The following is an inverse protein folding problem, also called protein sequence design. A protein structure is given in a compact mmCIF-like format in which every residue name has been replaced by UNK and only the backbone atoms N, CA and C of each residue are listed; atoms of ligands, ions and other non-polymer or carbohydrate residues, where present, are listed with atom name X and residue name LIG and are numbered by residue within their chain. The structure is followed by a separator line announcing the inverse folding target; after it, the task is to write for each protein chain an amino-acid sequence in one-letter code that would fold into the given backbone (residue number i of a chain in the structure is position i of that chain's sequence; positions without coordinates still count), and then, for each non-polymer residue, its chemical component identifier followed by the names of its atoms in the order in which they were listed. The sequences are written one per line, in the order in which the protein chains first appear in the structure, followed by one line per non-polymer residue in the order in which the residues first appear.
data_IF_953119965416
#
_entry.id   IF_953119965416
#
_cell.length_a   1.000
_cell.length_b   1.000
_cell.length_c   1.000
_cell.angle_alpha   90.00
_cell.angle_beta   90.00
_cell.angle_gamma   90.00
#
_symmetry.space_group_name_H-M   'P 1'
#
loop_
_entity.id
_entity.type
_entity.pdbx_description
1 polymer ?
#
# COMPACT_ATOMS: atom_id res chain seq x y z
N UNK A 1 30.55 -42.50 -32.31
CA UNK A 1 31.87 -42.53 -31.27
C UNK A 1 32.33 -41.54 -31.68
N UNK A 2 32.77 -41.06 -30.61
CA UNK A 2 33.94 -39.66 -30.12
C UNK A 2 33.96 -38.92 -29.35
N UNK A 3 34.07 -38.84 -28.17
CA UNK A 3 33.99 -37.30 -26.99
C UNK A 3 35.20 -36.84 -27.44
N UNK A 4 35.14 -35.43 -26.40
CA UNK A 4 36.09 -34.71 -26.69
C UNK A 4 35.39 -33.13 -26.05
N UNK A 5 34.89 -33.23 -24.44
CA UNK A 5 35.89 -32.34 -23.27
C UNK A 5 37.02 -31.07 -23.93
N UNK A 6 36.37 -29.87 -23.64
CA UNK A 6 37.49 -28.95 -22.73
C UNK A 6 36.41 -27.88 -22.21
N UNK A 7 35.83 -27.44 -21.17
CA UNK A 7 36.62 -27.31 -19.77
C UNK A 7 37.97 -25.73 -19.90
N UNK A 8 37.15 -24.86 -19.06
CA UNK A 8 37.88 -24.08 -18.19
C UNK A 8 37.94 -22.52 -18.26
N UNK A 9 38.02 -21.68 -16.86
CA UNK A 9 38.08 -20.75 -16.66
C UNK A 9 36.63 -20.00 -16.68
N UNK A 10 36.31 -18.80 -15.49
CA UNK A 10 37.34 -18.39 -13.97
C UNK A 10 36.10 -18.13 -13.12
N UNK A 11 36.25 -18.46 -12.11
CA UNK A 11 37.11 -17.86 -10.96
C UNK A 11 36.20 -16.68 -10.28
N UNK A 12 36.32 -16.54 -8.76
CA UNK A 12 36.11 -15.62 -8.05
C UNK A 12 35.08 -14.37 -7.74
N UNK A 13 33.98 -14.90 -6.66
CA UNK A 13 34.30 -13.41 -5.40
C UNK A 13 33.89 -14.13 -4.06
N UNK A 14 34.43 -14.49 -3.46
CA UNK A 14 34.13 -14.50 -1.91
C UNK A 14 35.13 -13.25 -0.90
N UNK A 15 34.52 -12.16 -0.25
CA UNK A 15 34.85 -12.25 1.07
C UNK A 15 34.04 -11.19 1.59
N UNK A 16 33.41 -10.92 2.35
CA UNK A 16 32.65 -10.56 4.05
C UNK A 16 32.78 -9.13 4.14
N UNK A 17 31.74 -8.80 4.47
CA UNK A 17 31.61 -7.72 6.48
C UNK A 17 30.20 -7.92 6.41
N UNK A 18 29.48 -8.60 7.37
CA UNK A 18 29.04 -8.02 8.64
C UNK A 18 28.96 -6.84 9.04
N UNK A 19 27.45 -6.58 9.34
CA UNK A 19 27.00 -5.60 10.06
C UNK A 19 25.26 -5.89 10.37
N UNK A 20 25.14 -5.87 11.85
CA UNK A 20 23.71 -5.40 12.68
C UNK A 20 22.57 -5.62 11.69
N UNK A 21 21.71 -6.54 12.52
CA UNK A 21 20.32 -6.36 12.62
C UNK A 21 19.71 -7.15 13.91
N UNK A 22 19.41 -5.16 14.79
CA UNK A 22 18.88 -5.58 16.04
C UNK A 22 17.80 -4.48 15.96
N UNK A 23 16.76 -4.92 16.29
CA UNK A 23 15.17 -4.06 16.14
C UNK A 23 14.25 -4.82 16.74
N UNK A 24 13.44 -5.45 17.51
CA UNK A 24 12.57 -6.04 18.14
C UNK A 24 11.91 -4.89 19.05
N UNK A 25 10.51 -4.38 18.36
CA UNK A 25 9.99 -3.41 19.49
C UNK A 25 10.28 -4.41 20.73
N UNK A 26 10.58 -3.29 21.82
CA UNK A 26 9.97 -3.54 23.62
C UNK A 26 8.95 -1.76 23.56
N UNK A 27 8.04 -2.42 24.07
CA UNK A 27 7.32 -1.68 24.72
C UNK A 27 7.91 -0.62 26.14
N UNK A 28 7.59 0.86 26.81
CA UNK A 28 8.28 1.35 27.02
C UNK A 28 7.94 1.16 29.00
N UNK A 29 8.61 0.25 29.32
CA UNK A 29 8.64 0.14 31.09
C UNK A 29 9.14 1.30 31.68
N UNK A 30 7.83 1.78 32.36
CA UNK A 30 8.81 3.00 33.36
C UNK A 30 8.89 2.28 34.65
N UNK A 31 10.54 2.80 34.80
CA UNK A 31 11.29 2.50 35.85
C UNK A 31 11.33 3.54 37.05
N UNK A 32 11.22 3.37 38.17
CA UNK A 32 11.47 4.50 39.30
C UNK A 32 12.22 3.69 40.55
N UNK A 33 13.03 4.62 40.39
CA UNK A 33 14.08 4.54 41.38
C UNK A 33 15.32 3.30 41.94
N UNK A 34 16.55 3.75 42.24
CA UNK A 34 17.50 2.92 42.40
C UNK A 34 17.68 2.44 43.99
N UNK A 35 17.52 1.69 44.35
CA UNK A 35 18.39 0.49 45.40
C UNK A 35 18.75 1.11 46.54
N UNK A 36 18.18 0.88 47.59
CA UNK A 36 18.41 0.56 48.61
C UNK A 36 18.65 -1.08 49.23
N UNK A 37 19.79 -1.77 49.43
CA UNK A 37 20.06 -3.31 49.71
C UNK A 37 21.36 -3.47 50.48
N UNK A 38 21.42 -3.58 51.82
CA UNK A 38 21.78 -4.44 52.42
C UNK A 38 21.73 -5.44 53.51
N UNK A 39 22.41 -6.51 52.81
CA UNK A 39 21.86 -8.01 53.24
C UNK A 39 22.67 -7.97 54.88
N UNK A 40 21.57 -8.85 55.33
CA UNK A 40 21.89 -9.54 56.82
C UNK A 40 22.68 -11.32 56.47
N UNK A 41 24.11 -11.50 56.96
CA UNK A 41 24.28 -12.89 57.34
C UNK A 41 25.23 -13.05 58.35
N UNK A 42 24.29 -13.91 59.37
CA UNK A 42 25.34 -14.68 60.05
C UNK A 42 26.95 -15.01 60.10
N UNK A 43 27.50 -14.70 61.23
CA UNK A 43 28.06 -15.89 62.27
C UNK A 43 28.97 -15.74 63.09
N UNK A 44 28.91 -16.25 64.05
CA UNK A 44 29.52 -15.75 65.37
C UNK A 44 31.29 -16.34 65.19
N UNK A 45 31.55 -15.78 67.00
CA UNK A 45 32.43 -16.64 67.61
C UNK A 45 34.24 -15.84 67.64
N UNK A 46 34.26 -15.58 68.86
CA UNK A 46 35.13 -16.26 69.96
C UNK A 46 36.19 -15.13 70.20
N UNK A 47 36.16 -14.61 71.57
CA UNK A 47 37.58 -13.90 72.46
C UNK A 47 38.56 -13.15 72.12
N UNK A 48 38.63 -11.91 72.93
CA UNK A 48 39.31 -11.44 73.63
C UNK A 48 39.70 -10.60 74.47
N UNK A 49 39.79 -10.87 75.87
CA UNK A 49 39.79 -10.12 76.99
C UNK A 49 40.72 -8.54 76.17
N UNK A 50 40.47 -6.94 76.61
CA UNK A 50 41.26 -6.15 77.01
C UNK A 50 41.36 -5.69 78.50
N UNK A 51 42.61 -6.57 79.45
CA UNK A 51 43.19 -6.36 80.49
C UNK A 51 43.20 -4.25 80.87
N UNK A 52 42.60 -4.66 81.95
CA UNK A 52 42.68 -3.12 82.50
C UNK A 52 44.38 -2.97 82.29
N UNK A 53 44.22 -1.34 81.96
CA UNK A 53 45.55 -0.88 82.27
C UNK A 53 44.51 1.09 82.46
N UNK A 54 44.80 1.49 83.96
CA UNK A 54 44.23 3.25 83.97
C UNK A 54 45.37 3.94 84.15
N UNK A 55 44.77 4.88 82.84
CA UNK A 55 45.17 6.28 82.62
C UNK A 55 45.20 6.77 81.13
N UNK A 56 43.87 7.10 80.83
CA UNK A 56 42.84 7.71 80.25
C UNK A 56 41.68 8.81 80.85
N UNK A 57 42.20 10.01 80.76
CA UNK A 57 41.01 10.61 81.32
C UNK A 57 39.55 10.05 80.52
N UNK A 58 38.64 9.99 81.47
CA UNK A 58 37.35 9.72 81.12
C UNK A 58 36.88 10.96 80.57
N UNK A 59 36.01 11.12 79.62
CA UNK A 59 35.63 12.34 79.03
C UNK A 59 34.81 12.70 79.62
N UNK A 60 34.31 14.26 80.45
CA UNK A 60 33.74 15.00 81.17
C UNK A 60 32.34 14.85 80.50
N UNK A 61 31.38 13.76 81.58
CA UNK A 61 30.00 13.39 81.03
C UNK A 61 29.28 14.74 81.75
N UNK A 62 29.99 16.11 80.81
CA UNK A 62 28.94 17.02 80.47
C UNK A 62 27.77 16.53 79.82
N UNK A 63 26.58 17.53 80.10
CA UNK A 63 24.89 17.13 78.71
C UNK A 63 25.69 17.98 77.67
N UNK A 64 25.72 17.41 76.63
CA UNK A 64 26.64 18.63 75.47
C UNK A 64 24.93 19.25 74.60
N UNK A 65 25.27 20.88 74.87
CA UNK A 65 24.82 21.73 74.56
C UNK A 65 24.26 22.12 73.15
N UNK A 66 23.62 21.97 72.24
CA UNK A 66 23.05 21.98 70.97
C UNK A 66 23.64 23.42 70.48
N UNK A 67 24.59 23.34 69.83
CA UNK A 67 24.60 24.88 69.31
C UNK A 67 24.26 24.95 67.92
N UNK A 68 24.03 25.84 67.16
CA UNK A 68 24.12 26.42 65.82
C UNK A 68 24.24 25.70 64.93
N UNK A 69 24.34 25.90 63.32
CA UNK A 69 24.64 25.10 62.61
C UNK A 69 26.04 25.70 61.79
N UNK A 70 26.98 25.31 61.97
CA UNK A 70 28.11 25.62 61.36
C UNK A 70 28.26 25.18 59.98
N UNK A 71 28.33 25.82 58.34
CA UNK A 71 28.27 25.58 57.52
C UNK A 71 29.98 25.56 57.05
N UNK A 72 29.89 23.90 56.32
CA UNK A 72 31.59 23.91 56.18
C UNK A 72 32.13 23.81 54.86
N UNK A 73 30.59 23.97 53.87
CA UNK A 73 31.04 24.43 52.48
C UNK A 73 29.56 24.40 51.74
N UNK A 74 29.60 25.91 51.15
CA UNK A 74 28.31 25.56 50.70
C UNK A 74 28.04 25.23 49.44
N UNK A 75 26.64 24.53 48.95
CA UNK A 75 25.97 23.70 47.88
C UNK A 75 26.28 25.05 46.56
N UNK A 76 26.56 23.66 46.06
CA UNK A 76 26.38 24.23 44.50
C UNK A 76 25.55 23.63 43.59
N UNK A 77 25.38 24.17 42.38
CA UNK A 77 24.56 23.63 40.95
C UNK A 77 24.38 22.32 41.22
N UNK A 78 25.33 21.52 41.63
CA UNK A 78 25.40 19.86 40.97
C UNK A 78 26.03 19.51 42.52
N UNK A 79 26.75 20.10 43.53
CA UNK A 79 27.38 18.97 44.33
C UNK A 79 26.43 20.15 45.68
N UNK A 80 26.03 18.79 46.75
CA UNK A 80 25.85 18.89 47.85
C UNK A 80 26.47 19.71 49.25
N UNK A 81 26.34 20.58 49.70
CA UNK A 81 27.33 21.64 50.80
C UNK A 81 26.94 20.56 52.14
N UNK A 82 27.72 21.15 53.20
CA UNK A 82 28.39 20.34 54.45
C UNK A 82 27.85 21.62 55.85
N UNK A 83 27.21 20.95 56.84
CA UNK A 83 27.18 21.74 58.02
C UNK A 83 27.00 20.98 59.08
N UNK A 84 27.74 21.33 60.18
CA UNK A 84 27.39 20.64 61.33
C UNK A 84 27.60 21.45 62.67
N UNK A 85 26.73 20.94 63.78
CA UNK A 85 26.56 21.76 65.46
C UNK A 85 28.08 20.80 66.02
N UNK A 86 28.16 22.04 66.65
CA UNK A 86 29.69 22.13 67.97
C UNK A 86 28.82 22.33 69.29
N UNK A 87 28.83 21.32 70.24
CA UNK A 87 28.66 21.70 71.75
C UNK A 87 29.51 22.85 72.12
N UNK A 88 28.54 23.69 72.79
CA UNK A 88 28.95 25.41 73.06
C UNK A 88 29.73 25.33 74.31
N UNK A 89 29.84 24.16 74.87
CA UNK A 89 31.06 24.41 76.61
C UNK A 89 32.14 23.27 75.92
N UNK A 90 32.49 22.46 75.26
CA UNK A 90 33.23 21.65 74.47
C UNK A 90 34.14 21.74 73.33
N UNK A 91 33.01 22.55 72.43
CA UNK A 91 33.20 21.99 70.56
C UNK A 91 33.70 21.05 69.56
N UNK A 92 32.94 19.79 70.93
CA UNK A 92 32.72 18.17 69.88
C UNK A 92 31.64 18.66 69.27
N UNK A 93 31.63 17.72 67.93
CA UNK A 93 31.06 17.95 67.23
C UNK A 93 29.57 17.01 67.61
N UNK A 94 28.62 17.46 67.43
CA UNK A 94 27.21 16.94 67.62
C UNK A 94 26.49 15.88 67.07
N UNK A 95 26.54 16.78 65.74
CA UNK A 95 25.71 16.08 64.23
C UNK A 95 26.66 17.10 63.46
N UNK A 96 26.53 16.50 62.25
CA UNK A 96 26.79 16.57 60.64
C UNK A 96 25.81 16.31 59.74
N UNK A 97 25.02 17.16 58.95
CA UNK A 97 24.14 16.49 57.29
C UNK A 97 24.74 17.56 56.39
N UNK A 98 24.14 17.01 55.95
CA UNK A 98 24.55 17.30 54.35
C UNK A 98 23.25 18.62 53.48
N UNK A 99 23.71 19.46 52.89
CA UNK A 99 22.56 20.20 52.46
C UNK A 99 22.63 20.21 51.29
N UNK A 100 21.53 19.40 50.38
CA UNK A 100 21.18 19.46 49.11
C UNK A 100 21.46 20.90 47.99
N UNK A 101 22.17 19.80 47.13
CA UNK A 101 22.50 20.73 45.92
C UNK A 101 21.50 21.67 45.25
N UNK A 102 21.83 23.24 45.04
CA UNK A 102 20.90 24.25 44.78
C UNK A 102 20.03 24.06 43.46
N UNK A 103 21.00 22.65 42.84
CA UNK A 103 19.71 22.41 41.45
C UNK A 103 20.22 23.77 40.60
N UNK A 104 19.72 23.23 39.12
CA UNK A 104 19.85 24.12 37.96
C UNK A 104 18.72 25.17 38.06
N UNK A 105 19.11 26.76 37.93
CA UNK A 105 18.33 27.71 37.44
C UNK A 105 18.50 28.42 36.42
N UNK A 106 17.45 27.35 35.48
CA UNK A 106 17.37 27.89 33.93
C UNK A 106 17.18 29.09 33.63
N UNK A 107 17.23 29.49 32.76
CA UNK A 107 16.62 31.15 32.06
C UNK A 107 15.85 30.41 30.93
N UNK A 108 15.25 31.85 30.70
CA UNK A 108 14.18 31.67 29.30
C UNK A 108 14.72 30.40 28.06
N UNK A 109 14.09 29.64 27.23
CA UNK A 109 14.55 29.08 26.19
C UNK A 109 14.52 30.03 25.34
N UNK A 110 15.83 29.59 24.11
CA UNK A 110 16.34 30.29 23.12
C UNK A 110 16.29 29.24 22.12
N UNK A 111 15.40 29.73 20.67
CA UNK A 111 15.45 28.78 19.83
C UNK A 111 16.72 29.04 18.72
N UNK A 112 17.53 27.67 18.52
CA UNK A 112 18.53 27.56 17.91
C UNK A 112 18.55 27.24 16.46
N UNK A 113 17.42 26.17 15.94
CA UNK A 113 16.75 25.79 14.54
C UNK A 113 15.01 25.66 14.78
N UNK A 114 14.65 26.84 13.98
CA UNK A 114 13.51 26.18 13.98
C UNK A 114 13.00 25.80 13.27
N UNK A 115 12.19 25.04 13.57
CA UNK A 115 11.30 23.56 12.79
C UNK A 115 11.11 23.48 11.39
N UNK A 116 11.08 22.95 11.05
CA UNK A 116 9.80 22.22 9.23
C UNK A 116 8.87 21.59 9.43
N UNK A 117 8.74 21.23 8.28
CA UNK A 117 7.83 20.09 8.37
C UNK A 117 7.99 18.79 7.60
N UNK A 118 9.31 18.61 7.32
CA UNK A 118 10.70 17.69 7.81
C UNK A 118 11.71 17.34 8.38
N UNK A 119 11.48 18.63 9.35
CA UNK A 119 12.68 18.81 10.05
C UNK A 119 12.42 18.73 11.58
N UNK A 120 12.98 18.64 12.68
CA UNK A 120 12.55 19.14 14.04
C UNK A 120 13.47 20.72 14.04
N UNK A 121 13.42 21.20 15.02
CA UNK A 121 13.40 21.97 15.23
C UNK A 121 14.45 22.27 16.30
N UNK A 122 15.47 22.97 17.22
CA UNK A 122 16.60 22.84 18.29
C UNK A 122 16.15 24.09 18.94
N UNK A 123 16.03 24.06 20.88
CA UNK A 123 16.50 24.83 21.43
C UNK A 123 17.27 24.42 22.90
N UNK A 124 17.77 25.28 23.82
CA UNK A 124 18.55 25.80 24.66
C UNK A 124 18.33 26.59 25.29
N UNK A 125 18.32 25.92 27.02
CA UNK A 125 18.57 27.35 27.99
C UNK A 125 19.71 26.93 28.82
N UNK A 126 20.14 28.21 29.43
CA UNK A 126 21.10 28.09 30.12
C UNK A 126 21.22 28.74 31.32
N UNK A 127 21.76 27.50 32.83
CA UNK A 127 21.49 28.07 34.33
C UNK A 127 22.07 29.44 34.42
N UNK A 128 21.55 30.09 34.82
CA UNK A 128 22.59 32.18 35.22
C UNK A 128 23.50 31.89 36.31
N UNK A 129 23.55 30.40 36.94
CA UNK A 129 24.94 30.50 38.26
C UNK A 129 25.90 29.96 37.62
N UNK A 130 25.73 28.48 36.96
CA UNK A 130 26.48 27.90 36.47
C UNK A 130 27.02 27.55 35.48
N UNK A 131 26.30 27.85 34.07
CA UNK A 131 26.65 28.04 32.65
C UNK A 131 26.20 26.77 32.39
N UNK A 132 25.22 25.56 32.83
CA UNK A 132 24.64 24.26 32.55
C UNK A 132 23.56 24.35 31.42
N UNK A 133 24.23 23.71 30.50
CA UNK A 133 23.19 24.23 29.26
C UNK A 133 21.83 23.06 29.34
N UNK A 134 20.66 23.12 28.98
CA UNK A 134 19.85 22.04 28.43
C UNK A 134 19.03 22.48 27.49
N UNK A 135 19.08 21.29 26.61
CA UNK A 135 18.54 21.60 25.35
C UNK A 135 17.54 20.21 24.71
N UNK A 136 16.74 20.70 24.24
CA UNK A 136 15.40 20.28 23.66
C UNK A 136 14.89 20.40 22.37
N UNK A 137 14.37 19.39 21.35
CA UNK A 137 13.84 19.59 20.29
C UNK A 137 12.49 19.94 20.43
N UNK A 138 12.13 20.67 18.73
CA UNK A 138 11.18 21.06 18.69
C UNK A 138 10.21 20.59 17.90
N UNK A 139 9.08 19.86 17.72
CA UNK A 139 8.35 18.93 16.51
C UNK A 139 8.40 19.81 15.45
N UNK A 140 8.25 18.81 14.68
CA UNK A 140 7.99 19.61 12.91
C UNK A 140 6.54 20.12 13.05
N UNK A 141 6.52 21.50 11.59
CA UNK A 141 5.59 21.73 11.47
C UNK A 141 4.81 21.00 10.82
N UNK A 142 3.11 21.39 10.68
CA UNK A 142 2.04 20.40 9.58
C UNK A 142 2.38 21.04 7.95
N UNK A 143 2.68 19.84 7.73
CA UNK A 143 2.50 19.99 5.88
C UNK A 143 1.26 21.42 5.70
N UNK A 144 1.33 21.94 4.50
CA UNK A 144 0.67 23.04 3.69
C UNK A 144 -0.19 22.04 3.05
N UNK A 145 -1.56 21.73 2.45
CA UNK A 145 -1.54 20.78 1.51
C UNK A 145 -2.16 21.78 0.76
N UNK A 146 -1.92 21.13 -1.09
CA UNK A 146 -2.21 22.09 -2.16
C UNK A 146 -2.48 20.63 -3.10
N UNK A 147 -3.83 21.51 -3.38
CA UNK A 147 -4.50 19.70 -4.58
C UNK A 147 -4.06 19.98 -5.53
N UNK A 148 -3.57 19.05 -6.11
CA UNK A 148 -3.07 18.51 -7.46
C UNK A 148 -4.67 17.92 -7.98
N UNK A 149 -5.21 18.93 -9.33
CA UNK A 149 -6.13 18.50 -9.91
C UNK A 149 -6.66 17.55 -10.60
N UNK A 150 -7.98 16.61 -10.68
CA UNK A 150 -7.79 15.41 -11.21
C UNK A 150 -7.73 15.82 -13.16
N UNK A 151 -7.17 14.82 -13.65
CA UNK A 151 -6.79 14.85 -15.26
C UNK A 151 -7.94 13.75 -15.65
N UNK A 152 -8.67 13.90 -16.40
CA UNK A 152 -9.94 13.53 -17.05
C UNK A 152 -9.27 12.36 -17.96
N UNK A 153 -9.44 11.08 -17.69
CA UNK A 153 -9.15 10.02 -19.06
C UNK A 153 -9.70 9.99 -19.89
N UNK A 154 -9.11 10.45 -21.15
CA UNK A 154 -9.69 10.03 -22.81
C UNK A 154 -9.98 8.81 -22.97
N UNK A 155 -10.01 8.34 -24.28
CA UNK A 155 -10.60 7.26 -25.05
C UNK A 155 -9.13 6.45 -25.23
N UNK A 156 -7.77 7.43 -25.24
CA UNK A 156 -6.52 6.75 -25.43
C UNK A 156 -5.75 7.08 -24.71
N UNK A 157 -5.49 7.76 -23.60
CA UNK A 157 -5.00 8.66 -22.48
C UNK A 157 -5.69 8.39 -21.10
N UNK A 158 -4.52 7.79 -20.64
CA UNK A 158 -4.54 7.65 -19.35
C UNK A 158 -5.02 8.88 -18.34
N UNK A 159 -6.16 8.93 -17.52
CA UNK A 159 -6.49 10.14 -16.20
C UNK A 159 -5.79 9.82 -14.96
N UNK A 160 -5.93 10.79 -13.74
CA UNK A 160 -5.28 10.83 -13.06
C UNK A 160 -6.85 11.09 -12.24
N UNK A 161 -6.68 10.56 -10.75
CA UNK A 161 -7.10 11.14 -9.59
C UNK A 161 -6.79 12.03 -9.33
N UNK A 162 -7.80 13.02 -8.34
CA UNK A 162 -6.86 14.57 -7.40
C UNK A 162 -6.55 13.81 -6.77
N UNK A 163 -5.25 14.42 -6.21
CA UNK A 163 -3.90 14.36 -4.99
C UNK A 163 -3.80 15.43 -4.40
N UNK A 164 -2.58 15.50 -3.46
CA UNK A 164 -2.37 16.51 -2.92
C UNK A 164 -0.90 16.46 -2.47
N UNK A 165 -0.06 17.94 -2.41
CA UNK A 165 0.72 17.64 -2.00
C UNK A 165 1.08 19.26 -1.13
N UNK A 166 2.59 18.54 -0.30
CA UNK A 166 2.98 20.08 0.36
C UNK A 166 3.38 21.15 -0.19
N UNK A 167 2.91 22.08 -0.23
CA UNK A 167 3.46 23.80 -0.93
C UNK A 167 4.97 23.57 -0.97
N UNK A 168 5.28 23.82 0.72
CA UNK A 168 6.55 23.76 1.05
C UNK A 168 7.86 22.55 0.89
N UNK A 169 7.63 21.30 1.32
CA UNK A 169 8.37 20.44 0.80
C UNK A 169 8.09 19.13 -0.20
N UNK A 170 7.36 19.41 -0.82
CA UNK A 170 6.46 18.43 -2.30
C UNK A 170 6.28 17.52 -1.36
N UNK A 171 6.32 17.39 -0.25
CA UNK A 171 5.59 15.58 0.40
C UNK A 171 4.50 15.22 -0.39
N UNK A 172 4.44 14.48 -0.95
CA UNK A 172 2.76 13.74 -1.44
C UNK A 172 2.22 13.42 -0.11
N UNK A 173 0.85 14.16 -0.25
CA UNK A 173 0.11 13.91 0.91
C UNK A 173 -1.20 13.18 0.64
N UNK A 174 -1.57 13.04 -0.69
CA UNK A 174 -2.30 12.11 -1.44
C UNK A 174 -1.81 11.95 -2.95
N UNK A 175 -1.75 10.65 -2.65
CA UNK A 175 -1.32 9.97 -4.34
C UNK A 175 -1.89 10.19 -5.50
N UNK A 176 -1.79 10.46 -6.36
CA UNK A 176 -2.94 10.63 -7.93
C UNK A 176 -3.12 8.95 -7.99
N UNK A 177 -3.84 8.46 -8.67
CA UNK A 177 -4.13 7.02 -9.23
C UNK A 177 -4.26 7.21 -10.39
N UNK A 178 -3.47 6.32 -11.44
CA UNK A 178 -4.00 6.02 -12.86
C UNK A 178 -5.52 6.02 -12.73
N UNK A 179 -6.34 6.14 -14.04
CA UNK A 179 -7.55 5.97 -14.73
C UNK A 179 -7.48 5.46 -16.01
N UNK A 180 -7.85 4.37 -15.91
CA UNK A 180 -7.59 3.74 -17.56
C UNK A 180 -8.40 4.32 -18.75
N UNK A 181 -7.89 4.61 -20.00
CA UNK A 181 -8.59 4.76 -20.78
C UNK A 181 -10.26 4.10 -21.10
N UNK A 182 -10.82 4.77 -21.04
CA UNK A 182 -12.31 4.09 -21.38
C UNK A 182 -13.35 4.58 -22.53
N UNK A 183 -13.62 3.88 -23.58
CA UNK A 183 -14.68 4.41 -24.09
C UNK A 183 -15.89 4.56 -23.79
N UNK A 184 -17.02 4.97 -24.57
CA UNK A 184 -18.11 5.29 -24.41
C UNK A 184 -19.03 5.05 -25.47
N UNK A 185 -19.66 3.71 -25.34
CA UNK A 185 -19.89 3.56 -26.64
C UNK A 185 -21.34 3.22 -26.88
N UNK A 186 -22.22 4.05 -28.10
CA UNK A 186 -23.59 4.27 -28.26
C UNK A 186 -23.89 3.58 -29.94
N UNK A 187 -25.15 3.00 -29.79
CA UNK A 187 -25.01 2.30 -31.35
C UNK A 187 -23.54 1.74 -31.74
N UNK A 188 -22.85 0.68 -30.99
CA UNK A 188 -21.75 0.49 -31.21
C UNK A 188 -19.99 1.40 -31.37
N UNK A 189 -20.87 2.46 -31.45
CA UNK A 189 -19.65 4.04 -31.86
C UNK A 189 -19.20 4.49 -30.75
N UNK A 190 -18.19 4.96 -29.97
CA UNK A 190 -17.47 5.78 -29.19
C UNK A 190 -18.10 6.78 -29.34
N UNK A 191 -19.17 7.39 -28.65
CA UNK A 191 -19.67 9.20 -28.83
C UNK A 191 -18.63 10.15 -28.47
N UNK A 192 -17.29 9.70 -28.50
CA UNK A 192 -16.02 10.63 -28.48
C UNK A 192 -15.14 10.77 -29.22
N UNK A 193 -14.71 9.46 -29.76
CA UNK A 193 -13.71 9.17 -30.82
C UNK A 193 -14.05 9.01 -31.98
N UNK A 194 -15.18 8.33 -32.18
CA UNK A 194 -15.87 7.93 -33.16
C UNK A 194 -15.62 5.98 -33.43
N UNK A 195 -14.84 5.99 -32.96
CA UNK A 195 -14.42 3.99 -33.12
C UNK A 195 -15.65 3.14 -32.71
N UNK A 196 -15.80 2.41 -33.76
CA UNK A 196 -16.43 1.22 -33.41
C UNK A 196 -15.63 0.45 -32.35
N UNK A 197 -16.91 -0.14 -31.45
CA UNK A 197 -16.06 -1.71 -30.79
C UNK A 197 -16.05 -2.53 -31.23
N UNK A 198 -16.58 -2.81 -32.13
CA UNK A 198 -16.64 -4.33 -33.37
C UNK A 198 -16.08 -3.83 -34.72
N UNK A 199 -15.48 -4.85 -35.15
CA UNK A 199 -15.05 -4.62 -36.59
C UNK A 199 -15.80 -5.17 -37.25
N UNK A 200 -16.01 -4.40 -38.54
CA UNK A 200 -16.93 -4.67 -39.48
C UNK A 200 -16.00 -6.07 -40.43
N UNK A 201 -16.67 -7.04 -40.82
CA UNK A 201 -16.39 -8.25 -42.03
C UNK A 201 -16.68 -8.08 -43.07
N UNK A 202 -16.33 -8.33 -44.08
CA UNK A 202 -16.84 -8.26 -45.14
C UNK A 202 -17.43 -9.75 -45.51
N UNK A 203 -18.70 -9.38 -46.78
CA UNK A 203 -19.47 -10.32 -47.28
C UNK A 203 -18.44 -11.17 -48.21
N UNK A 204 -18.36 -12.57 -48.26
CA UNK A 204 -17.68 -13.92 -49.04
C UNK A 204 -16.61 -13.46 -49.11
N UNK A 205 -16.39 -13.26 -48.00
CA UNK A 205 -14.52 -13.59 -46.69
C UNK A 205 -15.24 -14.71 -45.68
N UNK A 206 -13.49 -15.73 -45.93
CA UNK A 206 -13.94 -16.83 -44.82
C UNK A 206 -13.04 -15.93 -43.50
N UNK A 207 -13.84 -16.27 -42.58
CA UNK A 207 -12.69 -15.92 -40.95
C UNK A 207 -13.01 -17.48 -40.11
N UNK A 208 -11.91 -17.53 -39.26
CA UNK A 208 -12.12 -18.56 -38.78
C UNK A 208 -12.13 -18.21 -37.41
N UNK A 209 -13.30 -18.86 -36.49
CA UNK A 209 -13.92 -18.74 -34.76
C UNK A 209 -12.60 -19.14 -34.08
N UNK A 210 -12.96 -18.33 -32.97
CA UNK A 210 -11.80 -19.90 -31.95
C UNK A 210 -11.78 -20.92 -31.80
N UNK A 211 -13.31 -21.99 -32.10
CA UNK A 211 -12.95 -23.34 -31.95
C UNK A 211 -12.51 -23.89 -32.77
N UNK A 212 -11.99 -23.44 -34.30
CA UNK A 212 -11.52 -23.70 -35.76
C UNK A 212 -12.32 -24.05 -36.71
N UNK A 213 -13.60 -23.69 -36.33
CA UNK A 213 -14.86 -23.30 -37.66
C UNK A 213 -14.22 -22.34 -38.65
N UNK A 214 -14.55 -22.44 -40.18
CA UNK A 214 -14.40 -21.53 -40.86
C UNK A 214 -15.87 -20.95 -41.16
N UNK A 215 -16.18 -19.63 -40.77
CA UNK A 215 -17.39 -18.79 -41.30
C UNK A 215 -17.45 -18.02 -42.40
N UNK A 216 -18.35 -18.46 -43.47
CA UNK A 216 -18.17 -17.12 -45.06
C UNK A 216 -19.62 -16.86 -44.56
N UNK A 217 -20.10 -15.66 -44.32
CA UNK A 217 -21.58 -15.16 -45.13
C UNK A 217 -21.20 -14.72 -46.36
N UNK A 218 -22.26 -15.00 -47.22
CA UNK A 218 -22.20 -15.40 -48.95
C UNK A 218 -23.15 -13.98 -48.70
N UNK A 219 -24.38 -13.59 -48.22
CA UNK A 219 -25.02 -12.82 -48.57
C UNK A 219 -26.34 -12.33 -47.05
N UNK A 220 -26.80 -11.29 -47.06
CA UNK A 220 -27.68 -10.65 -46.32
C UNK A 220 -28.10 -9.55 -47.05
N UNK A 221 -29.57 -9.98 -46.93
CA UNK A 221 -30.92 -9.33 -47.67
C UNK A 221 -32.31 -8.59 -46.98
N UNK A 222 -32.13 -7.52 -47.12
CA UNK A 222 -33.56 -6.60 -45.94
C UNK A 222 -33.90 -6.75 -46.94
N UNK A 223 -35.53 -7.68 -46.95
CA UNK A 223 -36.82 -7.15 -47.53
C UNK A 223 -37.82 -6.47 -46.77
N UNK A 224 -38.38 -5.36 -47.06
CA UNK A 224 -39.37 -5.14 -46.38
C UNK A 224 -40.70 -5.25 -46.59
N UNK A 225 -41.45 -5.73 -45.67
CA UNK A 225 -43.00 -6.00 -45.95
C UNK A 225 -44.16 -5.21 -45.26
N UNK A 226 -45.63 -5.96 -45.10
CA UNK A 226 -46.51 -5.06 -44.63
C UNK A 226 -46.30 -5.01 -42.90
N UNK A 227 -45.69 -3.77 -42.29
CA UNK A 227 -45.36 -4.18 -41.07
C UNK A 227 -44.52 -4.94 -40.03
N UNK A 228 -43.69 -5.10 -41.02
CA UNK A 228 -42.22 -5.92 -40.56
C UNK A 228 -41.53 -6.24 -41.59
N UNK A 229 -39.91 -6.40 -41.18
CA UNK A 229 -38.98 -6.44 -42.46
C UNK A 229 -38.37 -7.82 -41.90
N UNK A 230 -38.42 -8.76 -43.79
CA UNK A 230 -37.41 -9.73 -43.25
C UNK A 230 -36.18 -9.91 -43.66
N UNK A 231 -34.95 -10.04 -42.91
CA UNK A 231 -33.76 -10.18 -43.09
C UNK A 231 -33.26 -11.65 -43.18
N UNK A 232 -33.03 -11.40 -44.33
CA UNK A 232 -32.38 -13.61 -44.83
C UNK A 232 -31.11 -13.17 -45.13
N UNK A 233 -30.16 -13.98 -44.19
CA UNK A 233 -29.20 -14.30 -44.67
C UNK A 233 -28.59 -15.47 -45.63
N UNK A 234 -27.69 -15.72 -45.76
CA UNK A 234 -26.90 -16.87 -46.61
C UNK A 234 -25.42 -17.42 -46.16
N UNK A 235 -25.00 -18.60 -45.88
CA UNK A 235 -23.79 -18.69 -44.90
C UNK A 235 -23.01 -20.14 -45.18
N UNK A 236 -22.22 -20.33 -45.12
CA UNK A 236 -21.76 -21.43 -44.79
C UNK A 236 -20.52 -21.55 -43.97
N UNK A 237 -20.58 -22.60 -43.26
CA UNK A 237 -19.73 -23.35 -42.08
C UNK A 237 -19.01 -24.21 -41.94
N UNK A 238 -17.75 -24.51 -41.88
CA UNK A 238 -17.48 -25.76 -42.11
C UNK A 238 -15.87 -26.01 -40.86
N UNK A 239 -15.84 -27.25 -40.47
CA UNK A 239 -14.95 -27.71 -39.53
C UNK A 239 -13.55 -27.96 -40.31
N UNK A 240 -12.71 -27.23 -39.99
CA UNK A 240 -11.17 -27.06 -40.25
C UNK A 240 -10.35 -27.56 -39.78
N UNK A 241 -11.13 -28.35 -38.21
CA UNK A 241 -10.33 -28.97 -36.99
C UNK A 241 -10.14 -30.06 -37.48
N UNK A 242 -8.62 -30.74 -37.68
CA UNK A 242 -8.70 -32.39 -37.65
C UNK A 242 -9.15 -32.89 -36.67
N UNK A 243 -9.81 -34.25 -36.39
CA UNK A 243 -9.81 -35.57 -36.02
C UNK A 243 -10.78 -34.78 -34.56
N UNK A 244 -11.74 -33.65 -34.69
CA UNK A 244 -12.50 -33.05 -33.85
C UNK A 244 -14.17 -33.33 -34.45
N UNK A 245 -15.42 -33.55 -33.46
CA UNK A 245 -16.12 -32.72 -34.22
C UNK A 245 -16.42 -31.49 -33.41
N UNK A 246 -17.39 -30.85 -33.99
CA UNK A 246 -17.73 -29.76 -33.38
C UNK A 246 -19.28 -29.04 -33.81
N UNK A 247 -19.53 -28.20 -32.50
CA UNK A 247 -20.72 -27.67 -32.61
C UNK A 247 -21.40 -26.22 -33.71
N UNK A 248 -21.38 -26.01 -34.38
CA UNK A 248 -21.52 -24.59 -35.61
C UNK A 248 -22.37 -23.46 -34.18
N UNK A 249 -21.51 -22.61 -34.73
CA UNK A 249 -22.40 -21.30 -33.86
C UNK A 249 -23.34 -20.51 -34.55
N UNK A 250 -23.73 -19.57 -34.08
CA UNK A 250 -25.17 -19.00 -34.34
C UNK A 250 -25.16 -17.60 -34.59
N UNK A 251 -25.87 -17.46 -35.14
CA UNK A 251 -25.86 -15.94 -35.63
C UNK A 251 -27.00 -15.15 -34.82
N UNK A 252 -27.26 -14.07 -34.32
CA UNK A 252 -27.75 -12.77 -34.35
C UNK A 252 -28.04 -11.69 -34.85
N UNK A 253 -28.80 -11.31 -34.88
CA UNK A 253 -29.40 -9.78 -34.85
C UNK A 253 -29.69 -8.62 -33.21
N UNK A 254 -28.42 -7.48 -33.53
CA UNK A 254 -28.58 -6.98 -32.36
C UNK A 254 -29.21 -5.68 -32.84
N UNK A 255 -29.95 -4.96 -32.44
CA UNK A 255 -30.66 -3.82 -32.27
C UNK A 255 -30.46 -2.35 -31.50
N UNK A 256 -30.73 -1.25 -31.95
CA UNK A 256 -30.18 -0.12 -31.60
C UNK A 256 -30.81 0.58 -30.20
N UNK A 257 -31.53 -0.18 -29.55
CA UNK A 257 -32.12 -0.15 -28.18
C UNK A 257 -31.51 -1.04 -27.41
N UNK A 258 -30.88 -2.35 -27.64
CA UNK A 258 -30.22 -3.18 -27.06
C UNK A 258 -30.73 -4.07 -26.35
N UNK A 259 -31.39 -4.59 -27.66
CA UNK A 259 -31.48 -6.10 -27.82
C UNK A 259 -31.73 -6.71 -29.45
N UNK A 260 -32.23 -7.81 -28.95
CA UNK A 260 -32.08 -8.62 -30.50
C UNK A 260 -32.52 -9.48 -31.00
N UNK A 261 -32.58 -10.74 -31.83
CA UNK A 261 -33.20 -11.36 -32.45
C UNK A 261 -31.95 -12.93 -32.73
N UNK A 262 -32.48 -14.10 -32.17
CA UNK A 262 -31.33 -14.63 -32.22
C UNK A 262 -31.76 -15.76 -33.50
N UNK A 263 -30.47 -16.16 -33.97
CA UNK A 263 -30.98 -17.63 -35.35
C UNK A 263 -31.55 -18.46 -34.05
N UNK A 264 -32.60 -18.95 -34.66
CA UNK A 264 -33.06 -20.45 -34.33
C UNK A 264 -32.89 -21.48 -35.30
N UNK A 265 -33.10 -23.21 -34.46
CA UNK A 265 -32.32 -24.34 -35.53
C UNK A 265 -32.18 -25.27 -34.83
N UNK A 266 -31.93 -26.70 -35.46
CA UNK A 266 -31.13 -27.43 -34.55
C UNK A 266 -30.08 -27.75 -35.75
N UNK A 267 -28.87 -27.49 -35.62
CA UNK A 267 -27.40 -27.72 -35.79
C UNK A 267 -27.26 -28.99 -35.62
N UNK A 268 -26.32 -29.76 -36.32
CA UNK A 268 -25.74 -30.85 -36.84
C UNK A 268 -23.93 -30.86 -36.20
N UNK A 269 -23.68 -31.48 -35.29
CA UNK A 269 -22.25 -31.37 -34.87
C UNK A 269 -21.76 -31.72 -36.55
N UNK A 270 -20.34 -31.00 -36.77
CA UNK A 270 -19.97 -31.48 -38.23
C UNK A 270 -18.44 -31.65 -37.85
N UNK A 271 -18.00 -32.75 -38.68
CA UNK A 271 -17.12 -33.44 -38.32
C UNK A 271 -15.98 -33.07 -38.84
N UNK A 272 -14.44 -33.33 -39.39
CA UNK A 272 -13.51 -32.94 -39.80
C UNK A 272 -13.27 -32.76 -41.39
N UNK A 273 -13.68 -31.46 -41.63
CA UNK A 273 -13.53 -31.62 -43.53
C UNK A 273 -15.16 -31.32 -43.94
N UNK A 274 -16.21 -31.66 -43.36
CA UNK A 274 -17.68 -31.19 -42.87
C UNK A 274 -18.26 -29.61 -43.03
N UNK A 275 -19.04 -29.67 -44.16
CA UNK A 275 -19.41 -28.04 -44.47
C UNK A 275 -21.13 -27.72 -44.66
N UNK A 276 -21.54 -27.15 -44.48
CA UNK A 276 -23.18 -27.17 -44.16
C UNK A 276 -23.17 -25.75 -44.42
N UNK A 277 -24.02 -25.33 -45.61
CA UNK A 277 -24.88 -24.04 -46.22
C UNK A 277 -26.25 -23.41 -46.03
N UNK A 278 -26.46 -22.90 -45.97
CA UNK A 278 -27.74 -22.29 -45.25
C UNK A 278 -28.52 -20.70 -45.50
N UNK A 279 -29.43 -21.11 -44.82
CA UNK A 279 -30.58 -19.72 -45.60
C UNK A 279 -31.30 -19.70 -44.12
N UNK A 280 -31.31 -18.16 -43.04
CA UNK A 280 -32.00 -17.89 -42.44
C UNK A 280 -32.66 -17.00 -42.50
N UNK A 281 -34.21 -16.50 -41.89
CA UNK A 281 -34.88 -15.42 -42.04
C UNK A 281 -35.58 -14.64 -40.88
N UNK A 282 -35.07 -13.43 -40.07
CA UNK A 282 -35.67 -13.03 -38.88
C UNK A 282 -36.77 -12.27 -39.44
N UNK A 283 -38.08 -12.04 -38.87
CA UNK A 283 -38.71 -11.13 -39.43
C UNK A 283 -39.17 -10.09 -38.03
N UNK A 284 -38.57 -8.63 -38.36
CA UNK A 284 -38.19 -7.93 -37.29
C UNK A 284 -39.25 -6.78 -37.68
N UNK A 285 -40.04 -6.47 -36.64
CA UNK A 285 -40.75 -5.34 -36.55
C UNK A 285 -40.12 -4.00 -37.15
N UNK A 286 -41.00 -3.14 -37.69
CA UNK A 286 -40.17 -2.07 -38.76
C UNK A 286 -40.02 -1.15 -37.87
N UNK A 287 -40.58 -0.82 -36.44
CA UNK A 287 -39.96 0.28 -35.62
C UNK A 287 -38.89 -0.23 -34.27
N UNK A 288 -38.05 -1.49 -34.90
CA UNK A 288 -36.60 -1.96 -34.47
C UNK A 288 -35.73 -1.77 -35.56
N UNK A 289 -34.88 -1.23 -35.43
CA UNK A 289 -33.89 -0.52 -35.78
C UNK A 289 -32.52 -1.72 -35.72
N UNK A 290 -32.39 -2.60 -36.96
CA UNK A 290 -31.02 -3.80 -36.80
C UNK A 290 -30.15 -2.88 -36.93
N UNK A 291 -28.88 -3.32 -36.15
CA UNK A 291 -27.23 -2.20 -35.98
C UNK A 291 -26.39 -3.50 -36.51
N UNK A 292 -26.30 -4.57 -36.69
CA UNK A 292 -25.15 -5.53 -36.63
C UNK A 292 -26.13 -7.06 -36.46
N UNK A 293 -25.15 -7.79 -37.66
CA UNK A 293 -25.24 -9.14 -37.31
C UNK A 293 -24.07 -9.68 -36.57
N UNK A 294 -24.32 -10.75 -35.44
CA UNK A 294 -22.99 -11.37 -35.40
C UNK A 294 -23.00 -12.51 -35.23
N UNK A 295 -21.89 -12.95 -35.62
CA UNK A 295 -21.76 -14.39 -35.34
C UNK A 295 -20.86 -15.07 -34.27
N UNK A 296 -21.53 -15.74 -33.47
CA UNK A 296 -20.63 -15.86 -32.32
C UNK A 296 -20.65 -17.90 -32.41
N UNK A 297 -19.24 -18.28 -31.89
CA UNK A 297 -18.95 -19.79 -31.88
C UNK A 297 -19.59 -19.96 -30.59
N UNK A 298 -19.99 -20.96 -30.67
CA UNK A 298 -21.21 -21.79 -29.23
C UNK A 298 -20.18 -21.98 -28.47
N UNK A 299 -20.00 -21.95 -27.10
CA UNK A 299 -18.88 -22.63 -26.58
C UNK A 299 -19.61 -24.02 -25.62
N UNK A 300 -18.71 -24.94 -25.96
CA UNK A 300 -18.92 -26.50 -25.96
C UNK A 300 -18.66 -26.70 -24.44
N UNK A 301 -18.19 -26.25 -23.75
CA UNK A 301 -18.27 -26.37 -21.95
C UNK A 301 -19.13 -25.65 -21.37
N UNK A 302 -19.09 -24.30 -21.80
CA UNK A 302 -20.59 -23.65 -21.14
C UNK A 302 -22.17 -23.86 -21.80
N UNK A 303 -22.28 -25.17 -22.80
CA UNK A 303 -23.97 -24.97 -23.03
C UNK A 303 -24.50 -23.87 -24.57
N UNK A 304 -25.34 -23.67 -24.28
CA UNK A 304 -25.96 -22.45 -24.86
C UNK A 304 -26.14 -21.25 -24.74
N UNK A 305 -24.75 -21.02 -24.72
CA UNK A 305 -24.50 -19.92 -23.98
C UNK A 305 -23.56 -18.47 -25.03
N UNK A 306 -23.68 -18.79 -26.41
CA UNK A 306 -23.20 -17.81 -27.00
C UNK A 306 -23.91 -16.30 -27.26
N UNK A 307 -23.62 -15.97 -28.80
CA UNK A 307 -24.94 -14.65 -28.75
C UNK A 307 -26.00 -14.83 -28.66
N UNK A 308 -27.09 -15.89 -28.35
CA UNK A 308 -28.28 -15.93 -27.68
C UNK A 308 -28.56 -15.70 -26.50
N UNK A 309 -28.02 -15.00 -25.28
CA UNK A 309 -28.45 -14.71 -24.00
C UNK A 309 -27.93 -13.31 -23.86
N UNK A 310 -26.85 -12.56 -24.82
CA UNK A 310 -26.54 -11.51 -24.84
C UNK A 310 -27.36 -10.53 -25.54
N UNK A 311 -27.45 -9.34 -24.78
CA UNK A 311 -28.28 -8.15 -25.55
C UNK A 311 -27.32 -7.01 -26.40
N UNK A 312 -25.96 -7.06 -26.10
CA UNK A 312 -24.76 -6.55 -26.68
C UNK A 312 -24.13 -7.72 -27.34
N UNK A 313 -23.40 -7.13 -28.79
CA UNK A 313 -22.30 -7.64 -29.37
C UNK A 313 -21.50 -7.35 -28.74
N UNK A 314 -20.44 -8.53 -28.73
CA UNK A 314 -18.64 -8.63 -27.77
C UNK A 314 -17.83 -8.11 -29.32
N UNK A 315 -16.76 -7.73 -29.01
CA UNK A 315 -15.23 -7.56 -29.51
C UNK A 315 -14.69 -8.44 -30.71
N UNK A 316 -14.40 -9.46 -29.81
CA UNK A 316 -14.14 -11.05 -30.08
C UNK A 316 -14.48 -12.03 -31.23
N UNK A 317 -16.11 -11.68 -31.85
CA UNK A 317 -17.03 -11.88 -32.81
C UNK A 317 -16.91 -11.17 -34.03
N UNK A 318 -17.04 -12.23 -34.95
CA UNK A 318 -17.47 -11.62 -36.36
C UNK A 318 -18.87 -10.93 -36.42
N UNK A 319 -18.70 -9.77 -37.09
CA UNK A 319 -19.74 -8.57 -37.56
C UNK A 319 -20.22 -8.35 -38.88
N UNK A 320 -21.37 -7.72 -39.08
CA UNK A 320 -21.81 -6.98 -40.46
C UNK A 320 -22.84 -6.30 -40.17
N UNK A 321 -22.14 -5.31 -40.53
CA UNK A 321 -23.60 -3.66 -40.10
C UNK A 321 -24.22 -4.14 -41.31
N UNK A 322 -25.63 -4.11 -40.98
CA UNK A 322 -26.71 -4.29 -42.19
C UNK A 322 -27.36 -2.81 -41.83
N UNK A 323 -26.93 -2.35 -43.39
CA UNK A 323 -27.41 -1.15 -43.34
C UNK A 323 -28.59 -0.67 -44.45
#
# INVERSE_FOLDING_TARGET
MKRKILVLFAVLFAFVLLFAACGEEKQPQTNPNPQNQNGNTEQGGKTDTPTDNPDTPMPDEHKHTVGEWIVDTEPNCTEAGSKHQVCAECGETIKAEAIPATGHTHGEWVTDKEPTCTEVGSKHRTCTICGNVENETISTTRHIEVVDPAVIATCTTEGKTEGSHCSVCKTIIKAQVAIPPSHNYQNLICTVCGNSMVTKNETGKEYYDKNGLSVTLISYVATPKEGYTEYTIQYTIKNVTPDSKLMPGSFKLFFADDTGESQYGFFNYLYYGESITQTYTWKILQNQKVLVLEYNADDPEAGLSGAFFRNKPVSDTFHWFIE
#
